data_IF_685412673705
#
_entry.id   IF_685412673705
#
_cell.length_a   1.000
_cell.length_b   1.000
_cell.length_c   1.000
_cell.angle_alpha   90.00
_cell.angle_beta   90.00
_cell.angle_gamma   90.00
#
_symmetry.space_group_name_H-M   'P 1'
#
loop_
_entity.id
_entity.type
_entity.pdbx_description
1 polymer ?
#
# COMPACT_ATOMS: atom_id res chain seq x y z
N UNK A 1 22.25 -21.14 -12.28
CA UNK A 1 21.48 -21.25 -12.87
C UNK A 1 20.70 -20.60 -14.01
N UNK A 2 21.24 -20.24 -15.05
CA UNK A 2 21.25 -18.75 -15.78
C UNK A 2 20.22 -19.29 -16.56
N UNK A 3 18.83 -18.30 -15.91
CA UNK A 3 17.83 -18.29 -16.74
C UNK A 3 17.87 -17.41 -18.49
N UNK A 4 17.76 -18.51 -19.09
CA UNK A 4 17.39 -18.03 -20.16
C UNK A 4 16.14 -17.16 -20.69
N UNK A 5 16.03 -16.07 -20.46
CA UNK A 5 14.90 -15.44 -20.53
C UNK A 5 14.09 -15.08 -21.84
N UNK A 6 14.47 -16.23 -23.00
CA UNK A 6 13.59 -16.06 -23.99
C UNK A 6 12.46 -16.60 -24.07
N UNK A 7 11.92 -17.28 -22.51
CA UNK A 7 10.59 -18.08 -22.29
C UNK A 7 9.53 -17.01 -21.69
N UNK A 8 10.08 -15.73 -21.48
CA UNK A 8 9.05 -14.23 -21.03
C UNK A 8 8.15 -14.11 -21.86
N UNK A 9 6.81 -15.05 -22.16
CA UNK A 9 5.72 -14.29 -22.48
C UNK A 9 5.70 -12.80 -22.02
N UNK A 10 6.17 -11.84 -22.05
CA UNK A 10 5.83 -10.28 -21.59
C UNK A 10 4.52 -9.77 -22.09
N UNK A 11 3.46 -10.62 -22.41
CA UNK A 11 2.37 -10.24 -23.02
C UNK A 11 1.51 -9.28 -22.46
N UNK A 12 1.31 -10.86 -20.88
CA UNK A 12 0.33 -10.97 -19.95
C UNK A 12 0.58 -9.95 -18.68
N UNK A 13 1.66 -10.10 -17.89
CA UNK A 13 2.12 -9.04 -16.88
C UNK A 13 3.15 -8.44 -16.80
N UNK A 14 3.06 -7.46 -17.56
CA UNK A 14 3.76 -5.96 -17.37
C UNK A 14 3.41 -5.20 -16.32
N UNK A 15 5.29 -5.23 -15.43
CA UNK A 15 4.99 -4.57 -14.06
C UNK A 15 5.64 -3.01 -14.60
N UNK A 16 4.56 -2.15 -14.42
CA UNK A 16 5.09 -0.81 -15.27
C UNK A 16 5.61 0.28 -13.72
N UNK A 17 6.46 0.66 -14.05
CA UNK A 17 7.28 1.80 -13.04
C UNK A 17 6.57 3.35 -12.90
N UNK A 18 5.46 3.32 -12.75
CA UNK A 18 4.55 4.46 -11.78
C UNK A 18 4.75 4.70 -11.06
N UNK A 19 4.55 5.83 -9.91
CA UNK A 19 4.17 6.43 -9.06
C UNK A 19 2.29 6.53 -8.95
N UNK A 20 1.93 6.38 -7.63
CA UNK A 20 0.51 6.91 -7.38
C UNK A 20 -0.24 7.62 -8.50
N UNK A 21 0.06 8.94 -8.87
CA UNK A 21 0.21 9.52 -9.48
C UNK A 21 0.08 9.02 -11.09
N UNK A 22 0.25 8.10 -11.47
CA UNK A 22 1.16 7.64 -12.67
C UNK A 22 2.22 8.36 -13.70
N UNK A 23 3.04 9.08 -12.74
CA UNK A 23 3.83 9.50 -13.51
C UNK A 23 5.02 8.52 -13.05
N UNK A 24 5.53 8.14 -14.64
CA UNK A 24 6.79 7.49 -14.72
C UNK A 24 7.84 7.57 -13.76
N UNK A 25 8.50 6.73 -13.32
CA UNK A 25 9.47 6.53 -12.36
C UNK A 25 10.91 6.84 -13.35
N UNK A 26 12.06 7.68 -12.47
CA UNK A 26 13.05 7.96 -13.39
C UNK A 26 14.39 7.04 -12.91
N UNK A 27 14.62 6.79 -13.89
CA UNK A 27 15.90 5.21 -13.39
C UNK A 27 17.12 6.39 -14.45
N UNK A 28 18.28 5.59 -13.66
CA UNK A 28 19.93 5.84 -14.63
C UNK A 28 20.50 4.49 -14.58
N UNK A 29 20.78 4.08 -15.95
CA UNK A 29 21.62 2.99 -15.60
C UNK A 29 22.81 3.32 -16.13
N UNK A 30 24.02 2.98 -14.96
CA UNK A 30 25.59 3.45 -15.05
C UNK A 30 26.08 2.88 -16.09
N UNK A 31 27.24 3.19 -16.58
CA UNK A 31 27.95 3.08 -18.18
C UNK A 31 28.50 1.57 -17.75
N UNK A 32 28.76 1.42 -16.66
CA UNK A 32 29.33 -0.18 -16.48
C UNK A 32 28.11 -1.51 -16.93
N UNK A 33 26.80 -0.37 -16.48
CA UNK A 33 25.58 -1.39 -16.58
C UNK A 33 24.72 -0.73 -17.81
N UNK A 34 25.11 -0.10 -18.68
CA UNK A 34 24.17 0.10 -19.96
C UNK A 34 24.51 -1.24 -20.99
N UNK A 35 23.64 -2.26 -20.06
CA UNK A 35 23.21 -3.62 -20.80
C UNK A 35 22.06 -3.03 -21.51
N UNK A 36 22.05 -2.97 -22.92
CA UNK A 36 20.66 -3.05 -23.47
C UNK A 36 19.32 -3.53 -23.31
N UNK A 37 19.83 -4.52 -22.64
CA UNK A 37 18.92 -5.49 -21.79
C UNK A 37 17.56 -5.11 -21.31
N UNK A 38 18.36 -4.26 -19.93
CA UNK A 38 17.46 -3.33 -18.86
C UNK A 38 17.22 -2.04 -19.35
N UNK A 39 17.74 -1.39 -19.90
CA UNK A 39 17.56 -0.17 -20.92
C UNK A 39 15.84 -0.60 -21.79
N UNK A 40 15.99 -1.91 -22.69
CA UNK A 40 15.21 -2.30 -23.36
C UNK A 40 13.90 -2.89 -22.44
N UNK A 41 14.08 -3.00 -21.18
CA UNK A 41 13.40 -3.66 -20.11
C UNK A 41 12.50 -2.55 -19.13
N UNK A 42 13.11 -1.47 -19.14
CA UNK A 42 12.96 -0.14 -18.81
C UNK A 42 11.98 0.93 -19.24
N UNK A 43 12.25 0.64 -20.54
CA UNK A 43 11.83 1.42 -21.74
C UNK A 43 10.12 0.56 -22.14
N UNK A 44 10.44 -0.33 -22.02
CA UNK A 44 9.01 -1.49 -22.34
C UNK A 44 8.08 -1.47 -21.06
N UNK A 45 8.44 -1.24 -20.08
CA UNK A 45 7.72 -1.38 -18.46
C UNK A 45 7.19 0.67 -18.30
N UNK A 46 7.54 1.23 -19.43
CA UNK A 46 7.27 2.47 -19.09
C UNK A 46 7.77 3.42 -18.51
N UNK A 47 9.42 2.88 -17.35
CA UNK A 47 10.02 3.74 -16.92
C UNK A 47 10.52 4.91 -18.03
N UNK A 48 10.95 5.94 -17.34
CA UNK A 48 11.57 7.18 -17.54
C UNK A 48 13.46 6.56 -17.54
N UNK A 49 14.22 6.99 -18.68
CA UNK A 49 15.73 6.28 -18.68
C UNK A 49 16.45 7.81 -18.91
N UNK A 50 17.38 8.04 -18.22
CA UNK A 50 18.13 9.30 -18.22
C UNK A 50 19.79 8.65 -18.40
N UNK A 51 20.35 9.45 -19.12
CA UNK A 51 21.94 9.59 -18.99
C UNK A 51 22.93 10.24 -17.93
N UNK A 52 22.24 10.44 -17.13
CA UNK A 52 22.19 11.85 -15.67
C UNK A 52 21.58 11.54 -14.78
N UNK A 53 21.77 11.43 -13.44
CA UNK A 53 20.83 11.43 -12.18
C UNK A 53 20.49 12.90 -11.84
N UNK A 54 19.24 12.97 -11.24
CA UNK A 54 18.36 14.15 -10.63
C UNK A 54 17.96 13.48 -9.45
N UNK A 55 17.55 15.06 -8.78
CA UNK A 55 16.59 14.75 -7.67
C UNK A 55 15.99 13.44 -7.23
N UNK A 56 15.16 13.04 -8.20
CA UNK A 56 13.87 11.96 -7.87
C UNK A 56 14.53 10.55 -8.55
N UNK A 57 15.78 10.32 -9.22
CA UNK A 57 16.13 9.21 -10.18
C UNK A 57 16.52 8.34 -9.23
N UNK A 58 16.66 7.46 -9.44
CA UNK A 58 17.06 5.99 -8.95
C UNK A 58 18.34 5.61 -10.04
N UNK A 59 19.45 5.36 -9.13
CA UNK A 59 20.80 4.54 -10.12
C UNK A 59 20.69 3.39 -10.15
N UNK A 60 20.87 2.60 -11.02
CA UNK A 60 21.15 1.05 -10.94
C UNK A 60 22.54 0.59 -11.24
N UNK A 61 23.52 0.04 -10.77
CA UNK A 61 24.54 -0.39 -11.16
C UNK A 61 24.88 -1.87 -10.75
N UNK A 62 25.80 -2.81 -11.44
CA UNK A 62 26.59 -4.25 -10.86
C UNK A 62 27.14 -3.95 -9.59
N UNK A 63 27.10 -4.27 -8.30
CA UNK A 63 27.59 -4.39 -7.42
C UNK A 63 28.83 -4.62 -7.65
N UNK A 64 30.24 -4.33 -7.47
CA UNK A 64 31.53 -4.50 -7.90
C UNK A 64 32.21 -4.18 -9.08
N UNK A 65 31.33 -3.65 -9.97
CA UNK A 65 31.81 -3.38 -11.35
C UNK A 65 31.32 -1.99 -11.63
N UNK A 66 30.77 -0.96 -10.73
CA UNK A 66 30.56 0.15 -11.09
C UNK A 66 31.37 1.23 -10.13
N UNK A 67 31.82 2.34 -11.41
CA UNK A 67 32.78 3.24 -10.63
C UNK A 67 31.28 4.75 -10.34
N UNK A 68 30.33 4.63 -10.10
CA UNK A 68 29.55 5.56 -10.07
C UNK A 68 29.90 6.09 -8.28
N UNK A 69 29.89 7.19 -8.27
CA UNK A 69 29.93 7.60 -7.01
C UNK A 69 28.93 9.43 -6.95
N UNK A 70 28.06 9.68 -5.89
CA UNK A 70 27.52 11.05 -5.97
C UNK A 70 27.03 11.23 -4.39
N UNK A 71 27.77 12.17 -4.13
CA UNK A 71 27.62 12.40 -1.97
C UNK A 71 26.24 12.19 -1.88
N UNK A 72 25.24 12.51 -2.69
CA UNK A 72 23.54 12.01 -1.85
C UNK A 72 22.72 10.95 -3.51
N UNK A 73 22.80 10.43 -3.89
CA UNK A 73 22.39 10.11 -4.96
C UNK A 73 22.66 8.50 -4.54
N UNK A 74 23.05 7.18 -3.80
CA UNK A 74 22.84 6.10 -3.69
C UNK A 74 22.75 5.13 -5.05
N UNK A 75 24.03 4.61 -5.83
CA UNK A 75 23.55 3.44 -6.65
C UNK A 75 22.99 2.66 -5.79
N UNK A 76 22.12 1.42 -6.85
CA UNK A 76 21.13 0.33 -6.13
C UNK A 76 21.28 -0.78 -7.53
N UNK A 77 21.56 -2.28 -6.97
CA UNK A 77 21.80 -2.91 -7.56
C UNK A 77 20.87 -3.55 -8.14
N UNK A 78 21.24 -3.35 -9.73
CA UNK A 78 20.27 -3.74 -11.36
C UNK A 78 19.30 -5.05 -10.84
N UNK A 79 19.53 -6.28 -9.78
CA UNK A 79 18.75 -7.50 -9.43
C UNK A 79 17.41 -6.75 -8.54
N UNK A 80 17.55 -5.14 -8.46
CA UNK A 80 16.74 -4.80 -7.93
C UNK A 80 15.07 -4.96 -8.96
N UNK A 81 15.57 -4.34 -10.40
CA UNK A 81 14.49 -4.23 -11.19
C UNK A 81 13.52 -5.73 -11.70
N UNK A 82 14.90 -7.16 -11.90
CA UNK A 82 14.14 -8.18 -11.91
C UNK A 82 13.39 -8.85 -10.27
N UNK A 83 13.64 -8.19 -9.22
CA UNK A 83 12.31 -8.49 -8.28
C UNK A 83 11.63 -7.76 -8.45
N UNK A 84 11.63 -6.45 -8.28
CA UNK A 84 10.32 -5.73 -8.81
C UNK A 84 9.01 -6.49 -9.62
N UNK A 85 9.49 -7.14 -10.94
CA UNK A 85 8.83 -7.43 -11.72
C UNK A 85 8.70 -9.03 -11.21
N UNK A 86 9.25 -9.76 -11.10
CA UNK A 86 9.22 -11.02 -9.91
C UNK A 86 7.88 -10.90 -8.88
N UNK A 87 7.86 -10.02 -8.24
CA UNK A 87 7.08 -9.83 -7.35
C UNK A 87 6.03 -9.26 -7.78
N UNK A 88 5.52 -8.30 -9.07
CA UNK A 88 4.74 -7.19 -9.21
C UNK A 88 4.69 -6.21 -8.04
N UNK A 89 5.25 -5.61 -7.97
CA UNK A 89 5.35 -5.16 -6.47
C UNK A 89 6.50 -4.25 -6.30
N UNK A 90 7.32 -2.83 -5.52
CA UNK A 90 8.49 -2.54 -5.40
C UNK A 90 8.61 -2.93 -3.47
N UNK A 91 10.07 -3.43 -4.08
CA UNK A 91 10.37 -4.37 -2.58
C UNK A 91 10.95 -3.04 -2.12
N UNK A 92 11.64 -3.61 -0.89
CA UNK A 92 12.75 -2.75 -0.26
C UNK A 92 13.79 -2.13 -0.52
N UNK A 93 13.85 -1.18 -1.25
CA UNK A 93 15.36 -0.94 -1.78
C UNK A 93 16.38 -0.65 -1.24
N UNK A 94 16.60 -0.95 0.33
CA UNK A 94 17.69 -0.49 1.15
C UNK A 94 18.60 -1.71 0.54
N UNK A 95 17.97 -2.93 0.86
CA UNK A 95 18.60 -4.41 0.37
C UNK A 95 19.53 -4.60 -0.52
N UNK A 96 19.07 -3.12 -1.91
CA UNK A 96 20.01 -3.06 -2.94
C UNK A 96 21.18 -2.01 -2.85
N UNK A 97 21.24 -1.16 -1.68
CA UNK A 97 22.16 -0.34 -2.11
C UNK A 97 23.70 -0.37 -1.89
N UNK A 98 24.36 -0.40 -3.15
CA UNK A 98 25.48 -0.36 -3.30
C UNK A 98 26.16 0.29 -2.27
N UNK A 99 27.35 -0.26 -1.24
CA UNK A 99 28.04 1.07 -0.36
C UNK A 99 29.15 1.24 -1.26
N UNK A 100 29.98 2.49 -0.25
CA UNK A 100 30.48 3.37 -1.20
C UNK A 100 29.82 4.19 -2.60
N UNK A 101 28.63 4.22 -3.10
CA UNK A 101 28.30 4.81 -3.73
C UNK A 101 27.69 6.07 -3.53
N UNK A 102 27.69 6.06 -2.03
CA UNK A 102 27.29 7.47 -1.52
C UNK A 102 28.00 7.46 -0.26
N UNK A 103 27.87 9.04 0.14
CA UNK A 103 28.50 9.24 1.93
C UNK A 103 27.43 8.83 3.16
N UNK A 104 26.02 9.22 2.45
CA UNK A 104 25.09 9.24 3.01
C UNK A 104 23.89 8.03 3.40
N UNK A 105 23.66 7.86 4.60
CA UNK A 105 22.81 6.52 4.80
C UNK A 105 21.27 7.18 4.71
N UNK A 106 20.67 5.83 4.59
CA UNK A 106 18.88 6.48 3.68
C UNK A 106 17.79 5.16 4.46
N UNK A 107 17.04 5.30 5.08
CA UNK A 107 15.80 4.93 5.83
C UNK A 107 15.21 4.60 4.57
N UNK A 108 14.47 3.41 4.34
CA UNK A 108 13.23 2.83 3.11
C UNK A 108 12.52 3.65 3.01
N UNK A 109 12.30 4.59 3.92
CA UNK A 109 11.25 5.62 3.68
C UNK A 109 11.38 7.27 2.83
N UNK A 110 13.14 6.97 3.25
CA UNK A 110 13.40 8.28 2.66
C UNK A 110 13.63 7.93 1.05
N UNK A 111 14.41 6.90 0.78
CA UNK A 111 14.43 6.67 -0.36
C UNK A 111 12.92 6.34 -1.44
N UNK A 112 12.32 5.84 -0.42
CA UNK A 112 10.59 5.94 -1.25
C UNK A 112 9.96 7.32 -1.24
N UNK A 113 10.10 8.37 -0.02
CA UNK A 113 9.96 9.74 -0.37
C UNK A 113 10.43 10.46 -1.86
N UNK A 114 11.73 10.38 -1.84
CA UNK A 114 12.79 10.74 -3.21
C UNK A 114 12.51 10.68 -4.35
N UNK A 115 11.90 9.23 -4.09
CA UNK A 115 11.94 7.96 -5.98
C UNK A 115 10.81 7.81 -6.49
N UNK A 116 10.25 7.20 -5.56
CA UNK A 116 8.68 6.65 -5.39
C UNK A 116 7.94 8.19 -5.41
N UNK A 117 7.62 8.56 -4.71
CA UNK A 117 6.35 9.91 -4.13
C UNK A 117 6.67 10.49 -4.88
N UNK A 118 8.32 11.15 -4.83
CA UNK A 118 9.12 12.42 -5.18
C UNK A 118 8.57 13.42 -3.66
N UNK A 119 8.44 13.50 -3.04
CA UNK A 119 7.69 13.98 -2.05
C UNK A 119 9.18 14.98 -1.49
N UNK A 120 10.29 14.42 -1.45
CA UNK A 120 11.59 15.15 -1.11
C UNK A 120 12.51 14.67 -2.14
N UNK A 121 13.32 15.71 -1.98
CA UNK A 121 14.62 16.05 -3.29
C UNK A 121 15.94 14.92 -2.53
N UNK A 122 16.59 14.06 -3.47
CA UNK A 122 17.96 13.66 -2.77
C UNK A 122 18.83 15.00 -2.12
N UNK A 123 18.80 15.85 -3.04
CA UNK A 123 19.33 16.98 -2.27
C UNK A 123 18.95 17.86 -1.16
N UNK A 124 17.78 17.23 -0.53
CA UNK A 124 17.25 18.07 0.67
C UNK A 124 17.55 17.02 1.60
N UNK A 125 18.07 15.90 1.93
CA UNK A 125 17.90 15.01 2.59
C UNK A 125 18.79 15.13 3.45
N UNK A 126 18.82 15.29 4.58
CA UNK A 126 20.33 15.73 5.97
C UNK A 126 20.55 13.84 6.32
N UNK A 127 21.74 14.20 5.58
CA UNK A 127 22.64 12.75 6.31
C UNK A 127 22.38 13.05 7.48
N UNK A 128 22.44 11.46 8.01
CA UNK A 128 22.70 10.82 9.26
C UNK A 128 23.65 10.50 9.53
N UNK A 129 24.57 11.27 10.09
CA UNK A 129 25.95 11.01 10.41
C UNK A 129 26.18 9.74 11.24
N UNK A 130 27.15 8.62 10.71
CA UNK A 130 27.41 7.51 11.67
C UNK A 130 27.94 7.35 13.20
N UNK A 131 28.29 8.62 13.60
CA UNK A 131 28.64 8.75 14.79
C UNK A 131 28.38 8.84 16.12
N UNK A 132 26.78 7.62 16.23
CA UNK A 132 26.64 6.87 17.54
C UNK A 132 26.56 5.40 17.58
N UNK A 133 27.31 4.61 17.06
CA UNK A 133 27.52 3.22 17.52
C UNK A 133 29.15 3.08 18.06
N UNK A 134 28.99 3.37 19.27
CA UNK A 134 30.09 2.74 20.17
C UNK A 134 29.75 2.95 21.36
N UNK A 135 29.33 2.27 22.57
CA UNK A 135 29.61 1.57 23.81
C UNK A 135 28.17 0.87 24.66
N UNK A 136 28.63 -0.39 24.79
CA UNK A 136 27.93 -1.40 25.29
C UNK A 136 28.18 -1.09 26.92
N UNK A 137 27.22 -1.41 27.51
CA UNK A 137 27.42 -2.00 28.84
C UNK A 137 25.16 -1.85 29.61
N UNK A 138 25.26 -2.63 30.26
CA UNK A 138 23.88 -3.05 30.60
C UNK A 138 23.19 -1.76 32.04
N UNK A 139 21.89 -1.88 31.25
CA UNK A 139 21.23 -0.79 32.46
C UNK A 139 19.36 -1.11 32.07
N UNK A 140 19.29 -1.86 32.53
CA UNK A 140 17.40 -1.89 32.84
C UNK A 140 16.92 -0.19 33.61
N UNK A 141 16.86 0.50 32.91
CA UNK A 141 15.67 1.31 33.65
C UNK A 141 14.93 2.51 32.44
N UNK A 142 13.55 2.67 32.70
CA UNK A 142 12.57 3.66 31.99
C UNK A 142 13.00 5.04 32.23
N UNK A 143 13.02 5.62 30.97
CA UNK A 143 11.97 7.13 30.87
C UNK A 143 12.71 8.25 30.39
N UNK A 144 11.66 8.20 28.98
CA UNK A 144 11.28 9.20 28.30
C UNK A 144 12.23 10.69 27.71
N UNK A 145 12.15 10.76 26.34
CA UNK A 145 12.09 11.97 25.62
C UNK A 145 12.88 13.10 26.17
N UNK A 146 13.91 13.85 25.37
CA UNK A 146 14.41 14.58 25.38
C UNK A 146 14.97 14.70 23.79
N UNK A 147 14.52 15.35 22.87
CA UNK A 147 14.58 15.55 21.45
C UNK A 147 14.60 17.24 21.40
N UNK A 148 15.36 17.96 21.92
CA UNK A 148 15.59 19.77 21.81
C UNK A 148 17.04 19.35 21.03
N UNK A 149 17.77 20.09 20.18
CA UNK A 149 17.27 21.17 19.36
C UNK A 149 17.61 21.89 17.91
N UNK A 150 17.03 21.96 16.80
CA UNK A 150 17.91 22.83 15.71
C UNK A 150 16.57 23.48 15.18
N UNK A 151 15.41 23.68 16.38
CA UNK A 151 14.35 24.57 15.14
C UNK A 151 14.50 26.16 14.15
N UNK A 152 14.91 26.09 13.49
CA UNK A 152 14.91 27.32 12.47
C UNK A 152 13.81 27.53 11.90
N UNK A 153 12.56 28.23 12.95
CA UNK A 153 11.26 29.20 12.08
C UNK A 153 11.30 28.47 10.58
N UNK A 154 10.12 27.67 10.25
CA UNK A 154 9.16 28.27 8.90
C UNK A 154 8.23 27.32 9.30
N UNK A 155 6.72 28.15 9.77
CA UNK A 155 5.17 27.79 10.03
C UNK A 155 5.11 26.58 9.80
N UNK A 156 4.74 26.40 11.58
CA UNK A 156 3.72 25.16 11.77
C UNK A 156 2.64 25.14 11.37
N UNK A 157 2.29 24.58 9.97
CA UNK A 157 1.08 24.23 9.39
C UNK A 157 1.05 22.53 10.21
N UNK A 158 0.14 22.48 10.90
CA UNK A 158 0.02 20.77 11.39
C UNK A 158 -0.27 20.19 10.40
N UNK A 159 0.11 19.62 10.30
CA UNK A 159 0.11 18.13 9.25
C UNK A 159 -1.14 17.37 9.81
N UNK A 160 -2.06 17.86 9.71
CA UNK A 160 -3.40 16.90 9.83
C UNK A 160 -2.94 15.73 9.02
N UNK A 161 -3.16 14.59 9.76
CA UNK A 161 -2.95 13.14 8.86
C UNK A 161 -4.11 13.00 8.34
N UNK A 162 -3.53 13.21 6.86
CA UNK A 162 -4.23 13.16 5.79
C UNK A 162 -4.91 11.58 5.06
N UNK A 163 -5.82 10.88 5.63
CA UNK A 163 -5.85 9.85 5.17
C UNK A 163 -6.18 10.02 3.86
N UNK A 164 -4.99 8.88 3.35
CA UNK A 164 -5.03 8.79 1.64
C UNK A 164 -6.50 8.31 1.41
N UNK A 165 -7.16 9.02 0.70
CA UNK A 165 -8.51 9.05 -0.24
C UNK A 165 -8.46 7.59 -1.05
N UNK A 166 -9.73 6.64 -0.82
CA UNK A 166 -9.64 5.70 -1.75
C UNK A 166 -9.92 5.95 -3.42
N UNK A 167 -9.10 5.40 -4.38
CA UNK A 167 -9.24 5.25 -6.05
C UNK A 167 -10.46 5.15 -6.18
N UNK A 168 -10.93 5.22 -7.79
CA UNK A 168 -12.25 4.49 -8.20
C UNK A 168 -11.68 3.12 -8.27
N UNK A 169 -9.97 2.79 -8.78
CA UNK A 169 -9.47 1.59 -9.37
C UNK A 169 -9.63 0.93 -7.27
N UNK A 170 -9.33 1.13 -6.77
CA UNK A 170 -10.42 0.68 -5.38
C UNK A 170 -11.03 0.36 -5.55
N UNK A 171 -12.00 0.56 -5.27
CA UNK A 171 -13.68 0.78 -5.49
C UNK A 171 -13.78 -0.15 -6.70
N UNK A 172 -13.84 -0.42 -7.56
CA UNK A 172 -13.89 -1.48 -8.50
C UNK A 172 -13.14 -2.97 -8.13
N UNK A 173 -11.22 -2.77 -7.96
CA UNK A 173 -11.41 -4.11 -7.29
C UNK A 173 -12.49 -5.01 -6.17
N UNK A 174 -12.73 -4.02 -4.90
CA UNK A 174 -13.45 -4.29 -4.26
C UNK A 174 -14.72 -4.61 -4.96
N UNK A 175 -15.35 -4.42 -5.25
CA UNK A 175 -17.00 -4.52 -5.75
C UNK A 175 -16.57 -5.98 -7.02
N UNK A 176 -14.96 -6.29 -7.86
CA UNK A 176 -14.88 -7.42 -8.85
C UNK A 176 -14.27 -8.39 -7.60
N UNK A 177 -14.02 -8.24 -6.66
CA UNK A 177 -13.26 -9.24 -5.59
C UNK A 177 -14.80 -10.11 -5.26
N UNK A 178 -15.82 -9.24 -4.43
CA UNK A 178 -17.42 -9.46 -3.84
C UNK A 178 -18.34 -10.64 -5.15
N UNK A 179 -18.06 -10.19 -6.31
CA UNK A 179 -18.76 -10.68 -7.03
C UNK A 179 -18.19 -11.94 -7.97
N UNK A 180 -17.01 -11.86 -8.02
CA UNK A 180 -15.94 -13.00 -8.40
C UNK A 180 -16.01 -13.88 -7.15
N UNK A 181 -16.23 -13.93 -5.90
CA UNK A 181 -16.04 -14.98 -4.80
C UNK A 181 -17.39 -15.08 -4.34
N UNK A 182 -18.63 -14.38 -4.97
CA UNK A 182 -20.14 -14.83 -4.81
C UNK A 182 -20.34 -14.36 -3.46
N UNK A 183 -19.38 -13.40 -2.64
CA UNK A 183 -19.82 -13.08 -1.74
C UNK A 183 -20.96 -11.43 -1.50
N UNK A 184 -22.06 -11.53 -2.26
CA UNK A 184 -22.76 -10.50 -2.64
C UNK A 184 -23.86 -10.84 -1.27
N UNK A 185 -24.05 -12.05 -0.73
CA UNK A 185 -25.05 -11.69 0.68
C UNK A 185 -23.85 -12.27 1.93
N UNK A 186 -22.61 -12.32 1.72
CA UNK A 186 -21.93 -12.13 3.22
C UNK A 186 -20.87 -11.30 3.01
N UNK A 187 -21.38 -9.82 2.42
CA UNK A 187 -20.95 -8.55 3.01
C UNK A 187 -20.88 -7.66 4.20
N UNK A 188 -21.27 -8.28 5.15
CA UNK A 188 -21.06 -8.25 6.49
C UNK A 188 -20.15 -9.14 7.28
N UNK A 189 -19.86 -10.04 7.00
CA UNK A 189 -18.70 -11.46 7.28
C UNK A 189 -17.52 -10.69 7.38
N UNK A 190 -16.78 -10.44 8.90
CA UNK A 190 -15.61 -10.33 8.99
C UNK A 190 -14.52 -10.87 8.32
N UNK A 191 -14.65 -12.30 8.17
CA UNK A 191 -14.13 -12.92 7.32
C UNK A 191 -13.58 -12.93 5.69
N UNK A 192 -14.58 -12.41 4.98
CA UNK A 192 -14.49 -12.14 3.75
C UNK A 192 -13.42 -11.31 3.41
N UNK A 193 -14.05 -9.81 4.61
CA UNK A 193 -12.72 -8.39 4.18
C UNK A 193 -11.56 -9.12 4.72
N UNK A 194 -11.04 -9.88 5.77
CA UNK A 194 -10.01 -10.13 6.07
C UNK A 194 -9.40 -11.37 4.92
N UNK A 195 -10.18 -12.11 4.28
CA UNK A 195 -9.34 -12.70 3.26
C UNK A 195 -8.98 -11.17 2.03
N UNK A 196 -9.65 -10.49 1.97
CA UNK A 196 -9.46 -9.41 0.93
C UNK A 196 -8.43 -8.46 1.18
N UNK A 197 -8.20 -8.58 2.55
CA UNK A 197 -6.63 -7.82 2.28
C UNK A 197 -5.51 -8.94 2.74
N UNK A 198 -5.57 -10.07 2.86
CA UNK A 198 -4.70 -11.39 2.73
C UNK A 198 -4.48 -11.49 1.12
N UNK A 199 -5.79 -11.22 0.38
CA UNK A 199 -5.56 -11.24 -1.02
C UNK A 199 -4.81 -10.40 -1.65
N UNK A 200 -4.99 -9.24 -0.83
CA UNK A 200 -3.80 -7.51 -1.50
C UNK A 200 -5.20 -6.52 -2.22
N UNK A 201 -6.20 -6.94 -2.38
CA UNK A 201 -7.68 -6.31 -3.42
C UNK A 201 -7.34 -4.87 -3.63
N UNK A 202 -6.62 -4.46 -1.97
CA UNK A 202 -6.47 -2.88 -2.00
C UNK A 202 -4.82 -2.78 -0.93
N UNK A 203 -3.62 -3.12 -1.58
CA UNK A 203 -2.30 -2.89 -1.93
C UNK A 203 -2.00 -2.50 -0.19
N UNK A 204 -2.74 -1.12 0.02
CA UNK A 204 -2.56 -0.28 1.42
C UNK A 204 -3.51 -0.04 2.44
N UNK A 205 -4.63 -0.59 2.33
CA UNK A 205 -5.78 -0.55 3.09
C UNK A 205 -6.12 -1.90 3.90
N UNK A 206 -6.35 -1.74 5.34
CA UNK A 206 -6.76 -2.50 5.89
C UNK A 206 -8.37 -3.36 5.56
N UNK A 207 -8.66 -4.55 6.20
CA UNK A 207 -10.01 -5.06 5.91
C UNK A 207 -10.69 -3.94 6.36
N UNK A 208 -10.58 -3.78 7.70
CA UNK A 208 -11.62 -2.61 8.36
C UNK A 208 -11.49 -1.33 7.41
N UNK A 209 -10.84 -0.81 6.74
CA UNK A 209 -11.15 0.56 6.23
C UNK A 209 -11.40 -0.18 4.74
N UNK A 210 -11.27 -1.21 4.03
CA UNK A 210 -12.12 -2.04 2.97
C UNK A 210 -13.37 -1.75 3.04
N UNK A 211 -13.89 -2.25 4.27
CA UNK A 211 -15.08 -2.47 4.99
C UNK A 211 -16.17 -1.22 5.05
N UNK A 212 -15.44 -0.42 5.84
CA UNK A 212 -16.05 1.24 5.78
C UNK A 212 -16.47 1.89 4.91
N UNK A 213 -15.04 1.62 3.79
CA UNK A 213 -15.46 2.76 2.46
C UNK A 213 -16.59 1.53 1.70
N UNK A 214 -16.29 0.18 1.59
CA UNK A 214 -17.77 -0.10 0.77
C UNK A 214 -19.15 0.18 1.74
N UNK A 215 -19.37 0.01 2.95
CA UNK A 215 -20.60 0.41 3.66
C UNK A 215 -21.30 1.70 3.12
N UNK A 216 -20.33 2.86 3.48
CA UNK A 216 -20.42 4.69 3.90
C UNK A 216 -20.47 4.63 1.60
N UNK A 217 -19.99 4.29 1.04
CA UNK A 217 -19.87 4.98 -0.22
C UNK A 217 -20.13 4.20 -1.27
N UNK A 218 -19.54 3.09 -1.71
CA UNK A 218 -19.73 1.84 -2.79
C UNK A 218 -21.35 1.48 -2.83
N UNK A 219 -21.64 1.10 -1.52
CA UNK A 219 -22.97 0.47 -1.04
C UNK A 219 -23.91 1.50 -1.42
N UNK A 220 -23.83 2.63 -1.39
CA UNK A 220 -24.82 3.87 -2.16
C UNK A 220 -24.88 4.15 -3.30
N UNK A 221 -23.57 3.87 -3.31
CA UNK A 221 -23.21 3.70 -5.21
C UNK A 221 -23.93 2.82 -6.35
N UNK A 222 -23.71 1.80 -5.85
CA UNK A 222 -24.52 1.10 -6.31
C UNK A 222 -26.01 0.65 -5.98
N UNK A 223 -26.59 1.45 -5.68
CA UNK A 223 -28.16 1.36 -5.33
C UNK A 223 -28.46 2.80 -6.29
N UNK A 224 -27.67 3.42 -6.51
CA UNK A 224 -28.04 5.01 -7.46
C UNK A 224 -28.53 4.30 -8.59
N UNK A 225 -29.11 4.73 -9.32
CA UNK A 225 -29.73 4.42 -11.18
C UNK A 225 -28.29 4.65 -11.98
N UNK A 226 -27.24 5.81 -11.48
CA UNK A 226 -26.37 5.51 -12.63
C UNK A 226 -24.82 5.49 -11.63
N UNK A 227 -24.84 4.59 -11.31
CA UNK A 227 -23.37 3.74 -10.84
C UNK A 227 -22.35 4.21 -11.45
N UNK A 228 -21.14 3.90 -10.69
CA UNK A 228 -19.85 4.23 -11.34
C UNK A 228 -19.22 3.34 -11.65
N UNK A 229 -19.45 2.29 -11.97
CA UNK A 229 -19.24 0.84 -12.22
C UNK A 229 -19.64 0.53 -13.71
N UNK A 230 -18.68 0.41 -14.36
CA UNK A 230 -18.90 0.31 -16.26
C UNK A 230 -18.92 -1.22 -16.17
N UNK A 231 -18.28 -2.08 -15.38
CA UNK A 231 -18.23 -3.27 -15.95
C UNK A 231 -19.57 -4.04 -15.00
N UNK A 232 -20.07 -3.60 -14.39
CA UNK A 232 -21.73 -4.36 -14.04
C UNK A 232 -22.91 -4.38 -15.26
N UNK A 233 -23.32 -5.60 -15.33
CA UNK A 233 -24.50 -6.10 -15.91
C UNK A 233 -25.27 -6.03 -15.47
N UNK A 234 -26.30 -5.67 -15.70
CA UNK A 234 -27.77 -5.62 -15.16
C UNK A 234 -27.92 -6.82 -14.09
N UNK A 235 -27.36 -7.85 -14.56
CA UNK A 235 -27.68 -9.06 -13.95
C UNK A 235 -26.73 -9.12 -12.23
N UNK A 236 -25.61 -8.66 -12.67
CA UNK A 236 -24.82 -8.83 -11.65
C UNK A 236 -24.97 -7.59 -10.56
N UNK A 237 -25.29 -6.41 -10.76
CA UNK A 237 -25.66 -5.11 -10.06
C UNK A 237 -27.00 -5.88 -9.46
N UNK A 238 -27.92 -6.61 -9.84
CA UNK A 238 -29.45 -7.10 -9.14
C UNK A 238 -28.89 -8.01 -8.42
N UNK A 239 -27.89 -8.99 -8.51
CA UNK A 239 -27.72 -9.82 -7.54
C UNK A 239 -26.89 -9.03 -6.28
N UNK A 240 -25.82 -8.01 -6.47
CA UNK A 240 -25.09 -7.27 -5.26
C UNK A 240 -26.62 -6.27 -4.40
N UNK A 241 -27.52 -5.92 -4.87
CA UNK A 241 -28.53 -5.28 -4.35
C UNK A 241 -29.43 -5.94 -3.58
N UNK A 242 -29.79 -7.19 -3.66
CA UNK A 242 -30.46 -8.36 -3.25
C UNK A 242 -29.73 -8.73 -2.49
N UNK A 243 -28.37 -8.93 -2.52
CA UNK A 243 -27.27 -9.69 -1.23
C UNK A 243 -27.50 -8.32 -0.17
N UNK A 244 -27.15 -6.93 -0.50
CA UNK A 244 -27.44 -5.97 0.54
C UNK A 244 -29.25 -5.58 1.46
N UNK A 245 -29.93 -6.47 0.62
CA UNK A 245 -31.23 -6.26 0.61
C UNK A 245 -31.52 -7.26 2.18
N UNK A 246 -30.96 -8.70 1.79
CA UNK A 246 -31.06 -9.87 2.65
C UNK A 246 -30.28 -9.71 4.44
N UNK A 247 -29.13 -8.71 3.79
CA UNK A 247 -28.44 -8.65 5.10
C UNK A 247 -29.79 -7.56 6.02
N UNK A 248 -30.46 -6.66 5.81
CA UNK A 248 -31.24 -5.92 6.62
C UNK A 248 -32.28 -7.06 6.82
N UNK A 249 -33.01 -7.87 6.42
CA UNK A 249 -33.82 -8.61 6.87
C UNK A 249 -33.34 -9.77 8.19
N UNK A 250 -32.48 -10.17 7.85
CA UNK A 250 -31.88 -10.86 8.77
C UNK A 250 -31.34 -10.57 10.57
N UNK A 251 -31.02 -8.92 9.95
CA UNK A 251 -30.83 -7.88 11.41
C UNK A 251 -32.45 -7.92 11.95
N UNK A 252 -33.26 -7.16 11.60
CA UNK A 252 -34.61 -7.19 12.06
C UNK A 252 -35.45 -8.08 12.16
N UNK A 253 -35.01 -9.81 11.99
CA UNK A 253 -35.52 -10.81 12.50
C UNK A 253 -34.80 -10.97 13.65
N UNK A 254 -33.45 -10.63 14.04
CA UNK A 254 -32.86 -11.10 15.19
C UNK A 254 -33.26 -10.23 16.33
N UNK A 255 -33.19 -8.86 16.11
CA UNK A 255 -33.93 -7.85 16.53
C UNK A 255 -35.29 -8.39 17.30
N UNK A 256 -36.34 -8.85 16.39
CA UNK A 256 -37.84 -9.58 16.79
C UNK A 256 -37.47 -10.61 17.68
N UNK A 257 -36.51 -11.24 17.56
CA UNK A 257 -36.27 -12.32 18.35
C UNK A 257 -35.50 -12.29 19.69
N UNK A 258 -34.41 -11.13 20.00
CA UNK A 258 -34.12 -10.06 21.24
C UNK A 258 -34.90 -9.64 22.04
N UNK A 259 -36.04 -8.96 21.34
CA UNK A 259 -37.25 -8.77 22.18
C UNK A 259 -38.40 -9.46 22.44
N UNK A 260 -38.81 -10.48 21.77
CA UNK A 260 -39.32 -11.95 22.28
C UNK A 260 -39.13 -12.38 23.49
N UNK A 261 -37.89 -12.57 23.71
CA UNK A 261 -37.47 -13.32 25.01
C UNK A 261 -36.90 -12.71 25.65
N UNK A 262 -36.69 -10.90 25.89
CA UNK A 262 -36.26 -10.07 27.12
C UNK A 262 -38.36 -10.05 27.46
N UNK A 263 -39.11 -9.93 26.92
CA UNK A 263 -40.44 -9.82 27.31
C UNK A 263 -40.94 -10.53 28.07
N UNK A 264 -40.68 -11.82 27.99
CA UNK A 264 -40.88 -13.16 28.74
C UNK A 264 -39.73 -12.97 30.35
N UNK A 265 -38.61 -12.58 29.85
CA UNK A 265 -38.31 -12.26 31.38
C UNK A 265 -39.18 -11.06 32.55
N UNK A 266 -39.23 -10.10 31.67
CA UNK A 266 -40.41 -9.43 32.72
C UNK A 266 -41.37 -9.69 33.74
N UNK A 267 -41.69 -11.39 32.78
CA UNK A 267 -43.06 -11.68 33.49
C UNK A 267 -43.00 -12.64 34.52
N UNK A 268 -42.14 -13.17 34.93
CA UNK A 268 -41.65 -13.91 35.90
C UNK A 268 -40.81 -13.71 36.72
N UNK A 269 -40.36 -11.73 37.21
CA UNK A 269 -39.42 -11.56 38.08
C UNK A 269 -40.03 -10.56 39.15
N UNK A 270 -41.38 -10.70 38.94
CA UNK A 270 -42.25 -10.19 40.00
C UNK A 270 -43.30 -11.18 41.22
N UNK A 271 -42.91 -12.07 41.62
CA UNK A 271 -43.53 -12.29 42.32
C UNK A 271 -42.56 -13.34 42.97
N UNK A 272 -42.51 -12.99 43.99
CA UNK A 272 -41.73 -13.13 45.65
C UNK A 272 -42.23 -12.15 46.37
N UNK A 273 -43.62 -12.30 46.54
CA UNK A 273 -44.04 -11.78 48.26
C UNK A 273 -43.24 -11.94 49.22
N UNK A 274 -43.04 -11.31 50.06
CA UNK A 274 -43.46 -11.03 51.17
C UNK A 274 -44.17 -12.36 52.12
N UNK A 275 -43.57 -12.91 53.05
CA UNK A 275 -43.78 -13.40 53.68
C UNK A 275 -42.98 -12.84 55.44
N UNK A 276 -43.99 -12.65 56.44
CA UNK A 276 -43.72 -12.37 57.33
C UNK A 276 -43.81 -13.73 58.40
#
# INVERSE_FOLDING_TARGET
MDITWTDFHLDENIFYFHNADLKSLTFVLDSDTKDNFYLNLLTKSLANVLDAPNDHSMVLAVPGKTNYFHPKIPAFDVKYIDNCIKINDFPDPTKYLIKNTSTANYTKDQIFDCWLHQNQSWSDLVSVSENQKNSGEDSDDIFSINLHLATTSLSGSSLKNTRIPYSHKEDVSIVKYIIKNKYAFNVNVVSMWQRMEHDNVCKYRSWQSMKQRYLKHIKNDLNSKKHSFPFLTPKKLQILQQGLRYGKKKNIDREAIKLRCNKTRNFYGSTTDSSS
#
